data_IF_954241675321
#
_entry.id   IF_954241675321
#
_cell.length_a   1.000
_cell.length_b   1.000
_cell.length_c   1.000
_cell.angle_alpha   90.00
_cell.angle_beta   90.00
_cell.angle_gamma   90.00
#
_symmetry.space_group_name_H-M   'P 1'
#
loop_
_entity.id
_entity.type
_entity.pdbx_description
1 polymer ?
#
# COMPACT_ATOMS: atom_id res chain seq x y z
N UNK A 1 -6.73 -51.30 32.72
CA UNK A 1 -5.31 -52.13 32.33
C UNK A 1 -4.15 -51.45 31.87
N UNK A 2 -3.25 -50.66 33.01
CA UNK A 2 -1.52 -50.57 32.62
C UNK A 2 -0.56 -49.29 32.16
N UNK A 3 -0.89 -48.67 32.76
CA UNK A 3 0.52 -48.59 33.01
C UNK A 3 1.67 -48.40 31.88
N UNK A 4 2.80 -47.21 31.84
CA UNK A 4 3.77 -46.96 33.02
C UNK A 4 4.30 -45.94 31.87
N UNK A 5 4.72 -44.38 32.95
CA UNK A 5 5.18 -44.16 34.14
C UNK A 5 6.50 -44.37 34.14
N UNK A 6 7.60 -43.36 34.09
CA UNK A 6 8.72 -42.51 34.68
C UNK A 6 9.88 -42.76 34.01
N UNK A 7 11.13 -41.75 34.36
CA UNK A 7 11.95 -42.09 34.94
C UNK A 7 12.83 -40.91 34.69
N UNK A 8 12.95 -39.43 34.97
CA UNK A 8 13.86 -38.91 36.34
C UNK A 8 15.05 -39.08 36.14
N UNK A 9 15.97 -37.61 36.64
CA UNK A 9 16.99 -37.52 38.32
C UNK A 9 17.87 -36.56 36.98
N UNK A 10 18.04 -35.12 38.28
CA UNK A 10 18.37 -34.93 39.17
C UNK A 10 19.96 -34.87 39.30
N UNK A 11 20.77 -33.65 39.89
CA UNK A 11 21.55 -33.50 40.72
C UNK A 11 23.08 -33.81 40.53
N UNK A 12 24.15 -33.35 40.89
CA UNK A 12 25.02 -32.45 41.96
C UNK A 12 26.07 -32.11 41.47
N UNK A 13 26.19 -30.34 41.86
CA UNK A 13 26.72 -29.81 43.17
C UNK A 13 28.21 -30.34 43.50
N UNK A 14 29.01 -29.09 43.94
CA UNK A 14 30.71 -29.70 44.48
C UNK A 14 31.73 -29.00 43.36
N UNK A 15 32.18 -28.01 43.89
CA UNK A 15 32.83 -27.37 45.05
C UNK A 15 34.03 -26.45 45.00
N UNK A 16 34.42 -25.85 45.73
CA UNK A 16 35.40 -25.04 46.10
C UNK A 16 35.94 -23.64 45.84
N UNK A 17 35.66 -22.29 46.27
CA UNK A 17 36.61 -21.67 47.03
C UNK A 17 38.04 -21.26 46.80
N UNK A 18 38.34 -20.02 46.36
CA UNK A 18 39.47 -19.32 47.31
C UNK A 18 39.21 -17.92 46.93
N UNK A 19 38.99 -16.92 47.65
CA UNK A 19 39.47 -16.44 48.82
C UNK A 19 41.16 -15.35 48.01
N UNK A 20 41.57 -13.95 47.98
CA UNK A 20 41.04 -12.87 48.66
C UNK A 20 42.00 -11.95 49.22
N UNK A 21 42.05 -10.81 49.69
CA UNK A 21 42.61 -9.25 50.02
C UNK A 21 43.79 -8.91 48.71
N UNK A 22 44.01 -7.45 48.76
CA UNK A 22 43.73 -6.48 49.63
C UNK A 22 43.58 -5.37 48.72
N UNK A 23 43.44 -4.29 49.91
CA UNK A 23 43.26 -3.01 49.70
C UNK A 23 44.09 -1.85 48.68
N UNK A 24 43.83 -0.30 48.08
CA UNK A 24 44.36 0.33 48.96
C UNK A 24 43.81 1.86 47.92
N UNK A 25 43.76 2.81 49.06
CA UNK A 25 43.52 4.07 48.71
C UNK A 25 44.52 4.72 47.84
N UNK A 26 44.23 5.62 47.16
CA UNK A 26 44.92 7.30 46.73
C UNK A 26 44.08 7.85 45.95
N UNK A 27 43.27 8.85 46.44
CA UNK A 27 43.32 10.21 46.10
C UNK A 27 43.96 11.48 46.02
N UNK A 28 44.76 11.58 44.54
CA UNK A 28 45.34 12.80 44.37
C UNK A 28 44.60 13.97 43.24
N UNK A 29 44.25 14.91 43.68
CA UNK A 29 44.29 15.94 42.80
C UNK A 29 45.33 16.21 41.87
N UNK A 30 45.69 16.88 40.83
CA UNK A 30 46.39 18.35 40.40
C UNK A 30 46.10 18.18 39.15
N UNK A 31 45.54 19.23 38.42
CA UNK A 31 46.52 20.19 37.46
C UNK A 31 46.21 19.81 35.81
N UNK A 32 45.58 20.61 35.58
CA UNK A 32 45.50 21.24 33.95
C UNK A 32 46.33 20.50 32.91
N UNK A 33 45.09 20.43 31.74
CA UNK A 33 45.13 20.95 30.06
C UNK A 33 46.44 21.04 29.02
N UNK A 34 46.28 20.52 28.07
CA UNK A 34 46.74 20.80 26.52
C UNK A 34 47.63 19.40 26.06
N UNK A 35 47.15 18.68 25.32
CA UNK A 35 47.41 18.22 23.85
C UNK A 35 49.13 17.30 23.38
N UNK A 36 48.61 16.13 23.28
CA UNK A 36 48.27 15.60 21.82
C UNK A 36 48.32 14.07 21.74
N UNK A 37 47.53 13.53 20.94
CA UNK A 37 47.72 12.66 19.97
C UNK A 37 47.10 10.87 20.09
N UNK A 38 46.85 10.61 19.26
CA UNK A 38 45.97 9.32 18.85
C UNK A 38 44.88 8.28 19.53
N UNK A 39 43.82 8.59 18.54
CA UNK A 39 43.27 7.52 18.59
C UNK A 39 41.44 7.45 18.05
N UNK A 40 41.38 7.40 16.50
CA UNK A 40 40.43 6.94 16.34
C UNK A 40 38.57 6.57 16.21
N UNK A 41 38.17 7.14 15.23
CA UNK A 41 36.51 7.34 15.18
C UNK A 41 35.81 5.59 15.07
N UNK A 42 34.99 5.59 15.54
CA UNK A 42 33.83 4.89 15.19
C UNK A 42 32.68 4.05 16.17
N UNK A 43 31.59 4.16 16.02
CA UNK A 43 30.82 4.00 14.86
C UNK A 43 29.72 4.71 14.59
N UNK A 44 29.12 5.73 13.36
CA UNK A 44 28.70 5.48 13.08
C UNK A 44 27.68 4.72 11.88
N UNK A 45 26.36 4.18 12.00
CA UNK A 45 26.12 2.92 11.55
C UNK A 45 26.43 2.82 9.96
N UNK A 46 27.09 2.20 9.37
CA UNK A 46 27.87 2.38 7.97
C UNK A 46 25.98 1.46 7.40
N UNK A 47 25.16 2.39 7.13
CA UNK A 47 24.19 2.31 5.81
C UNK A 47 24.23 1.19 4.80
N UNK A 48 23.99 -0.31 4.58
CA UNK A 48 24.32 -0.92 4.11
C UNK A 48 24.08 -0.48 2.44
N UNK A 49 25.19 0.00 1.49
CA UNK A 49 24.20 0.51 -0.43
C UNK A 49 22.74 -0.43 -0.43
N UNK A 50 21.89 0.25 -0.07
CA UNK A 50 20.42 0.39 -0.74
C UNK A 50 20.33 0.13 -2.47
N UNK A 51 20.27 -1.03 -2.94
CA UNK A 51 20.64 -1.92 -3.71
C UNK A 51 19.25 -0.63 -4.73
N UNK A 52 19.62 -0.25 -5.97
CA UNK A 52 18.58 0.82 -6.96
C UNK A 52 17.50 -0.05 -6.98
N UNK A 53 17.43 -1.72 -7.06
CA UNK A 53 16.34 -2.39 -7.16
C UNK A 53 15.50 -1.96 -5.88
N UNK A 54 15.82 -2.20 -5.01
CA UNK A 54 14.96 -2.21 -3.77
C UNK A 54 13.97 -0.57 -3.10
N UNK A 55 15.36 0.41 -3.58
CA UNK A 55 14.66 1.85 -3.81
C UNK A 55 13.88 1.94 -5.13
N UNK A 56 14.07 1.46 -5.95
CA UNK A 56 12.37 1.73 -6.88
C UNK A 56 11.36 0.72 -6.17
N UNK A 57 11.43 -0.56 -5.92
CA UNK A 57 10.22 -0.76 -5.31
C UNK A 57 9.41 0.36 -4.11
N UNK A 58 10.83 0.67 -3.66
CA UNK A 58 10.14 1.56 -1.73
C UNK A 58 9.20 2.38 -2.76
N UNK A 59 10.10 3.08 -3.99
CA UNK A 59 9.59 4.77 -4.73
C UNK A 59 7.99 3.88 -5.13
N UNK A 60 7.55 2.45 -5.86
CA UNK A 60 6.82 1.86 -6.31
C UNK A 60 5.66 2.34 -4.83
N UNK A 61 6.06 1.41 -3.79
CA UNK A 61 5.11 1.43 -2.76
C UNK A 61 5.21 2.72 -2.14
N UNK A 62 5.73 3.60 -1.90
CA UNK A 62 4.99 4.69 -1.50
C UNK A 62 4.24 5.45 -2.32
N UNK A 63 4.43 5.47 -3.87
CA UNK A 63 3.25 5.97 -4.59
C UNK A 63 1.88 5.29 -4.88
N UNK A 64 2.06 3.76 -4.33
CA UNK A 64 1.07 3.61 -3.87
C UNK A 64 -0.02 3.37 -2.76
N UNK A 65 0.78 3.43 -1.63
CA UNK A 65 0.24 3.81 -0.47
C UNK A 65 0.15 5.09 0.37
N UNK A 66 0.45 6.54 -0.49
CA UNK A 66 0.32 7.70 0.04
C UNK A 66 0.47 8.71 -1.34
N UNK A 67 -0.29 9.88 -0.95
CA UNK A 67 -0.31 11.02 -1.90
C UNK A 67 0.76 11.75 -1.52
N UNK A 68 1.79 11.46 -2.58
CA UNK A 68 3.11 12.06 -3.06
C UNK A 68 2.93 13.43 -3.74
N UNK A 69 2.83 14.25 -3.16
CA UNK A 69 2.95 15.77 -3.94
C UNK A 69 4.50 16.51 -4.66
N UNK A 70 5.46 15.79 -3.99
CA UNK A 70 6.54 16.56 -4.19
C UNK A 70 7.57 15.41 -4.00
N UNK A 71 8.90 15.45 -4.85
CA UNK A 71 10.07 14.86 -4.73
C UNK A 71 10.64 14.90 -3.24
N UNK A 72 10.56 16.42 -2.39
CA UNK A 72 10.86 16.35 -1.61
C UNK A 72 9.65 15.84 -0.06
N UNK A 73 8.75 15.35 -0.67
CA UNK A 73 8.28 15.12 0.53
C UNK A 73 8.39 12.79 0.53
N UNK A 74 8.50 12.99 -1.49
CA UNK A 74 8.98 11.46 -1.16
C UNK A 74 10.54 10.91 -0.46
N UNK A 75 11.17 11.77 -0.76
CA UNK A 75 12.52 11.24 0.34
C UNK A 75 12.08 11.88 1.20
N UNK A 76 11.19 12.14 2.27
CA UNK A 76 11.07 12.08 4.03
C UNK A 76 10.33 10.75 3.91
N UNK A 77 9.67 10.11 3.11
CA UNK A 77 8.80 9.02 2.98
C UNK A 77 9.87 7.92 3.07
N UNK A 78 10.57 8.11 1.97
CA UNK A 78 11.76 6.72 1.74
C UNK A 78 12.81 6.88 3.13
N UNK A 79 13.35 7.56 3.41
CA UNK A 79 14.15 8.07 4.36
C UNK A 79 13.40 7.28 5.91
N UNK A 80 12.09 7.24 6.19
CA UNK A 80 11.79 6.53 7.18
C UNK A 80 11.77 5.14 7.18
N UNK A 81 12.13 4.54 4.98
CA UNK A 81 12.15 2.85 5.12
C UNK A 81 13.50 2.62 5.24
N UNK A 82 14.77 4.16 5.75
CA UNK A 82 15.84 3.70 5.36
C UNK A 82 16.51 3.99 4.21
N UNK A 83 15.72 4.38 3.18
CA UNK A 83 16.60 5.26 1.92
C UNK A 83 16.76 6.88 1.95
N UNK A 84 18.06 6.77 1.85
CA UNK A 84 18.35 8.53 2.11
C UNK A 84 19.04 8.60 0.31
N UNK A 85 17.94 9.65 -0.16
CA UNK A 85 18.19 10.09 -1.79
C UNK A 85 18.18 11.51 -1.71
N UNK A 86 19.15 11.64 -2.92
CA UNK A 86 18.87 13.07 -3.55
C UNK A 86 17.54 13.20 -3.92
N UNK A 87 17.54 14.81 -4.44
CA UNK A 87 16.49 14.79 -5.27
C UNK A 87 17.17 14.59 -6.90
N UNK A 88 18.62 14.75 -7.26
CA UNK A 88 18.63 14.37 -8.55
C UNK A 88 18.45 12.65 -8.84
N UNK A 89 18.85 11.78 -7.66
CA UNK A 89 18.25 10.25 -7.77
C UNK A 89 17.05 10.31 -8.18
N UNK A 90 16.20 11.04 -6.99
CA UNK A 90 14.80 10.90 -7.17
C UNK A 90 14.14 11.17 -8.54
N UNK A 91 14.69 12.53 -8.75
CA UNK A 91 14.70 12.77 -10.73
C UNK A 91 14.27 11.18 -11.57
N UNK A 92 15.75 11.02 -11.42
CA UNK A 92 16.15 9.97 -12.28
C UNK A 92 15.32 8.50 -12.08
N UNK A 93 15.19 8.33 -11.02
CA UNK A 93 14.44 6.84 -10.27
C UNK A 93 12.64 7.06 -10.89
N UNK A 94 12.03 8.21 -10.61
CA UNK A 94 11.27 8.90 -11.04
C UNK A 94 10.99 8.56 -12.75
N UNK A 95 11.72 9.12 -13.01
CA UNK A 95 11.69 9.25 -14.95
C UNK A 95 11.61 7.36 -15.14
N UNK A 96 12.55 6.96 -14.83
CA UNK A 96 12.94 5.53 -15.22
C UNK A 96 11.25 4.69 -14.61
N UNK A 97 10.93 4.93 -13.88
CA UNK A 97 9.33 4.29 -13.71
C UNK A 97 8.39 4.99 -14.37
N UNK A 98 8.63 6.04 -14.66
CA UNK A 98 7.84 6.73 -15.70
C UNK A 98 6.54 6.90 -14.80
N UNK A 99 7.16 7.74 -13.60
CA UNK A 99 5.82 8.70 -12.28
C UNK A 99 5.94 9.73 -13.78
N UNK A 100 3.95 9.82 -13.67
CA UNK A 100 3.61 10.90 -14.29
C UNK A 100 2.69 12.12 -13.35
N UNK A 101 2.48 13.47 -13.12
CA UNK A 101 1.44 14.21 -12.52
C UNK A 101 0.42 14.08 -12.99
N UNK A 102 -0.23 14.10 -11.60
CA UNK A 102 -1.87 13.93 -12.38
C UNK A 102 -2.22 14.92 -11.14
N UNK A 103 -3.72 15.80 -12.02
CA UNK A 103 -4.21 16.58 -10.78
C UNK A 103 -5.47 15.60 -10.14
N UNK A 104 -5.91 15.24 -8.62
CA UNK A 104 -6.54 14.69 -7.83
C UNK A 104 -8.03 15.78 -7.75
N UNK A 105 -8.94 14.49 -7.26
CA UNK A 105 -10.34 15.25 -7.49
C UNK A 105 -10.50 16.86 -6.31
N UNK A 106 -9.17 16.60 -5.46
CA UNK A 106 -9.53 18.14 -4.28
C UNK A 106 -8.46 19.06 -5.46
N UNK A 107 -8.41 18.68 -6.61
CA UNK A 107 -6.79 19.81 -7.20
C UNK A 107 -6.02 20.05 -6.97
N UNK A 108 -5.28 18.77 -5.89
CA UNK A 108 -3.69 18.59 -5.49
C UNK A 108 -3.17 17.87 -7.25
N UNK A 109 -1.88 18.30 -7.38
CA UNK A 109 -1.00 17.81 -8.14
C UNK A 109 0.00 16.66 -7.41
N UNK A 110 -0.21 15.48 -8.25
CA UNK A 110 0.69 14.40 -7.34
C UNK A 110 1.14 13.63 -8.43
N UNK A 111 2.69 12.93 -7.54
CA UNK A 111 3.30 11.69 -8.81
C UNK A 111 2.57 10.54 -8.51
N UNK A 112 2.35 9.62 -9.67
CA UNK A 112 1.69 8.51 -9.69
C UNK A 112 3.11 7.38 -10.88
N UNK A 113 2.91 5.98 -10.52
CA UNK A 113 3.02 5.28 -11.44
C UNK A 113 2.60 5.77 -12.75
N UNK A 114 3.22 6.35 -13.99
CA UNK A 114 2.94 6.34 -15.14
C UNK A 114 3.75 4.61 -15.58
N UNK A 115 2.99 3.90 -15.63
CA UNK A 115 3.26 2.51 -16.21
C UNK A 115 2.91 2.61 -17.64
N UNK A 116 3.37 1.97 -18.47
CA UNK A 116 3.34 1.90 -19.86
C UNK A 116 1.72 0.80 -20.72
N UNK A 117 0.99 1.05 -19.08
CA UNK A 117 -0.25 -0.03 -19.12
C UNK A 117 -1.21 0.48 -18.48
N UNK A 118 -1.72 1.69 -17.35
CA UNK A 118 -2.17 1.46 -16.13
C UNK A 118 -2.40 2.68 -15.79
N UNK A 119 -1.46 3.68 -16.20
CA UNK A 119 -2.12 4.81 -15.88
C UNK A 119 -2.84 6.09 -16.86
N UNK A 120 -3.04 5.84 -17.92
CA UNK A 120 -3.74 5.68 -19.32
C UNK A 120 -5.15 5.32 -19.02
N UNK A 121 -4.91 3.90 -18.62
CA UNK A 121 -6.31 2.97 -18.58
C UNK A 121 -6.57 3.23 -17.46
N UNK A 122 -6.36 3.39 -15.97
CA UNK A 122 -7.13 4.03 -14.75
C UNK A 122 -7.64 5.92 -15.26
N UNK A 123 -6.87 6.62 -15.35
CA UNK A 123 -7.78 7.95 -16.22
C UNK A 123 -8.74 7.49 -17.37
N UNK A 124 -8.28 6.40 -18.14
CA UNK A 124 -9.70 6.01 -19.39
C UNK A 124 -10.57 5.28 -18.39
N UNK A 125 -10.73 4.78 -17.53
CA UNK A 125 -11.59 4.04 -16.33
C UNK A 125 -12.45 4.79 -16.02
N UNK A 126 -12.02 6.08 -15.48
CA UNK A 126 -12.88 6.82 -14.38
C UNK A 126 -13.60 7.57 -15.43
N UNK A 127 -12.85 7.83 -16.51
CA UNK A 127 -13.31 8.82 -17.90
C UNK A 127 -14.67 8.03 -17.89
N UNK A 128 -14.53 6.03 -18.36
CA UNK A 128 -15.64 5.39 -19.07
C UNK A 128 -16.90 5.44 -17.72
N UNK A 129 -16.00 4.96 -16.47
CA UNK A 129 -17.25 5.22 -15.39
C UNK A 129 -17.72 6.06 -15.28
N UNK A 130 -17.51 7.54 -15.50
CA UNK A 130 -18.40 8.71 -15.42
C UNK A 130 -19.09 9.12 -16.49
N UNK A 131 -18.61 8.15 -18.02
CA UNK A 131 -19.79 8.15 -19.09
C UNK A 131 -20.77 7.27 -18.59
N UNK A 132 -20.67 5.84 -18.48
CA UNK A 132 -21.73 5.09 -17.59
C UNK A 132 -22.46 5.71 -16.84
N UNK A 133 -22.16 6.12 -15.69
CA UNK A 133 -22.36 7.14 -14.67
C UNK A 133 -23.54 7.95 -15.34
N UNK A 134 -22.92 9.01 -16.52
CA UNK A 134 -24.34 9.83 -17.34
C UNK A 134 -25.60 9.27 -18.23
N UNK A 135 -25.04 8.19 -18.87
CA UNK A 135 -26.08 7.34 -19.31
C UNK A 135 -27.00 6.68 -18.69
N UNK A 136 -26.65 6.23 -17.15
CA UNK A 136 -27.55 5.28 -16.17
C UNK A 136 -27.65 6.29 -15.32
N UNK A 137 -28.01 7.25 -15.25
CA UNK A 137 -28.44 8.11 -14.09
C UNK A 137 -29.86 8.66 -14.39
N UNK A 138 -30.93 8.37 -13.73
CA UNK A 138 -32.45 8.14 -13.26
C UNK A 138 -33.09 7.14 -14.29
N UNK A 139 -31.76 5.96 -14.15
CA UNK A 139 -32.23 4.45 -15.21
C UNK A 139 -32.71 3.72 -14.12
N UNK A 140 -31.66 3.78 -12.66
CA UNK A 140 -31.06 2.79 -11.84
C UNK A 140 -32.09 3.28 -10.51
N UNK A 141 -33.23 2.72 -10.00
CA UNK A 141 -34.04 3.12 -8.99
C UNK A 141 -33.40 2.34 -7.53
N UNK A 142 -32.79 1.21 -7.50
CA UNK A 142 -32.04 0.36 -6.02
C UNK A 142 -31.01 -0.70 -6.73
N UNK A 143 -30.28 -0.92 -6.01
CA UNK A 143 -29.10 -1.97 -6.37
C UNK A 143 -28.99 -2.33 -4.83
N UNK A 144 -28.73 -3.56 -5.18
CA UNK A 144 -28.23 -4.66 -4.22
C UNK A 144 -27.27 -5.63 -4.93
N UNK A 145 -26.75 -6.54 -3.93
CA UNK A 145 -25.98 -7.63 -4.14
C UNK A 145 -25.66 -8.73 -3.07
N UNK A 146 -25.38 -9.97 -3.59
CA UNK A 146 -25.13 -11.20 -2.85
C UNK A 146 -23.95 -11.83 -3.22
N UNK A 147 -22.86 -12.29 -2.79
CA UNK A 147 -21.44 -12.94 -3.08
C UNK A 147 -21.04 -11.94 -4.47
N UNK A 148 -20.76 -12.74 -5.22
CA UNK A 148 -20.22 -11.73 -6.92
C UNK A 148 -21.51 -11.49 -7.73
N UNK A 149 -22.89 -11.65 -7.20
CA UNK A 149 -24.14 -11.21 -8.01
C UNK A 149 -24.28 -9.67 -7.70
N UNK A 150 -24.60 -8.56 -8.31
CA UNK A 150 -24.99 -7.16 -8.31
C UNK A 150 -26.22 -7.19 -8.99
N UNK A 151 -27.33 -7.20 -8.13
CA UNK A 151 -29.08 -6.57 -9.02
C UNK A 151 -29.50 -5.28 -8.83
N UNK A 152 -29.76 -4.93 -10.03
CA UNK A 152 -30.15 -3.65 -10.21
C UNK A 152 -31.40 -3.30 -10.77
N UNK A 153 -32.20 -2.42 -10.09
CA UNK A 153 -33.78 -2.36 -10.52
C UNK A 153 -33.54 -0.80 -11.06
N UNK A 154 -34.78 -1.05 -12.10
CA UNK A 154 -34.61 -0.15 -13.07
C UNK A 154 -36.24 0.23 -13.09
N UNK A 155 -36.92 1.38 -13.68
CA UNK A 155 -38.29 1.38 -15.00
C UNK A 155 -38.70 0.38 -15.55
N UNK A 156 -39.93 0.05 -15.97
CA UNK A 156 -40.29 -0.64 -16.50
C UNK A 156 -39.49 -0.22 -17.61
N UNK A 157 -39.19 -1.87 -18.65
CA UNK A 157 -38.82 -1.70 -20.12
C UNK A 157 -37.05 -1.19 -19.95
N UNK A 158 -36.67 -0.64 -18.84
CA UNK A 158 -35.64 0.10 -19.12
C UNK A 158 -34.40 -0.80 -18.90
N UNK A 159 -34.39 -2.52 -18.05
CA UNK A 159 -33.47 -3.09 -17.74
C UNK A 159 -32.63 -3.41 -19.01
N UNK A 160 -32.80 -3.81 -19.80
CA UNK A 160 -32.44 -4.24 -21.45
C UNK A 160 -31.32 -3.01 -22.06
N UNK A 161 -31.49 -2.01 -21.88
CA UNK A 161 -31.22 -1.03 -22.03
C UNK A 161 -29.42 -0.80 -21.13
N UNK A 162 -30.19 -0.60 -20.11
CA UNK A 162 -28.86 -0.68 -18.56
C UNK A 162 -28.07 -1.95 -18.88
N UNK A 163 -28.57 -2.80 -19.20
CA UNK A 163 -27.47 -4.11 -19.43
C UNK A 163 -26.58 -4.03 -20.64
N UNK A 164 -27.32 -3.92 -21.95
CA UNK A 164 -26.75 -3.08 -22.94
C UNK A 164 -25.40 -1.89 -23.19
N UNK A 165 -25.58 -1.23 -21.76
CA UNK A 165 -24.91 0.18 -21.83
C UNK A 165 -23.61 -0.44 -20.63
N UNK A 166 -23.89 -1.17 -19.91
CA UNK A 166 -22.86 -1.98 -18.87
C UNK A 166 -21.92 -3.27 -19.91
N UNK A 167 -22.68 -3.72 -20.61
CA UNK A 167 -21.68 -4.70 -21.16
C UNK A 167 -20.76 -4.13 -22.67
N UNK A 168 -21.74 -3.30 -23.14
CA UNK A 168 -20.82 -2.05 -24.24
C UNK A 168 -19.09 -1.52 -23.87
N UNK A 169 -19.07 -1.13 -22.41
CA UNK A 169 -18.00 -0.70 -21.85
C UNK A 169 -16.86 -1.19 -21.34
N UNK A 170 -15.86 -1.25 -21.39
CA UNK A 170 -14.78 -2.29 -20.57
C UNK A 170 -14.57 -1.97 -18.98
N UNK A 171 -15.96 -2.16 -18.31
CA UNK A 171 -15.85 -1.66 -16.61
C UNK A 171 -15.29 -2.77 -16.48
N UNK A 172 -14.22 -2.71 -15.09
CA UNK A 172 -13.37 -3.58 -14.65
C UNK A 172 -14.13 -4.10 -13.62
N UNK A 173 -13.72 -5.87 -13.18
CA UNK A 173 -14.37 -6.55 -12.33
C UNK A 173 -16.13 -7.34 -12.92
N UNK A 174 -16.49 -6.90 -13.85
CA UNK A 174 -17.75 -7.10 -14.27
C UNK A 174 -17.17 -8.88 -15.27
N UNK A 175 -18.26 -9.76 -15.38
CA UNK A 175 -18.11 -10.57 -16.20
C UNK A 175 -18.98 -10.60 -17.32
N UNK A 176 -20.08 -10.21 -17.20
CA UNK A 176 -21.31 -10.18 -17.93
C UNK A 176 -22.50 -9.58 -17.28
N UNK A 177 -23.38 -9.02 -17.89
CA UNK A 177 -24.82 -9.46 -17.23
C UNK A 177 -26.01 -9.79 -18.13
N UNK A 178 -27.00 -10.13 -17.29
CA UNK A 178 -28.41 -10.62 -17.89
C UNK A 178 -29.60 -9.71 -17.55
N UNK A 179 -30.28 -9.19 -18.21
CA UNK A 179 -31.80 -8.39 -17.97
C UNK A 179 -32.93 -8.99 -18.52
N UNK A 180 -33.88 -8.72 -16.84
CA UNK A 180 -35.31 -8.99 -17.46
C UNK A 180 -36.09 -7.75 -18.28
N UNK A 181 -37.52 -7.28 -17.34
CA UNK A 181 -38.15 -5.93 -18.01
C UNK A 181 -37.60 -4.73 -16.85
N UNK A 182 -37.68 -5.19 -15.87
CA UNK A 182 -37.43 -3.96 -14.76
C UNK A 182 -35.62 -4.49 -13.97
N UNK A 183 -35.21 -5.72 -13.84
CA UNK A 183 -34.34 -6.10 -13.23
C UNK A 183 -33.10 -6.72 -14.60
N UNK A 184 -32.09 -6.06 -13.57
CA UNK A 184 -30.71 -6.44 -14.65
C UNK A 184 -29.71 -7.35 -13.41
N UNK A 185 -29.54 -8.27 -13.28
CA UNK A 185 -28.50 -9.18 -12.67
C UNK A 185 -26.68 -8.72 -13.55
N UNK A 186 -25.86 -8.32 -13.15
CA UNK A 186 -24.37 -8.39 -13.18
C UNK A 186 -23.67 -9.11 -11.99
N UNK A 187 -22.85 -9.62 -13.20
CA UNK A 187 -22.13 -11.09 -12.89
C UNK A 187 -20.32 -10.30 -12.38
N UNK A 188 -19.78 -10.21 -11.46
CA UNK A 188 -18.41 -9.72 -10.74
C UNK A 188 -17.84 -10.82 -10.76
N UNK A 189 -16.08 -10.84 -11.20
CA UNK A 189 -15.29 -11.91 -11.07
C UNK A 189 -14.73 -12.20 -9.57
N UNK A 190 -15.31 -11.10 -8.57
CA UNK A 190 -15.15 -11.56 -6.89
C UNK A 190 -16.32 -11.06 -6.22
N UNK A 191 -16.43 -11.46 -4.82
CA UNK A 191 -17.33 -10.70 -3.90
C UNK A 191 -16.81 -9.51 -3.61
N UNK A 192 -15.71 -8.75 -3.69
CA UNK A 192 -14.67 -7.92 -3.64
C UNK A 192 -15.12 -7.03 -4.58
N UNK A 193 -15.14 -7.25 -5.76
CA UNK A 193 -15.69 -6.03 -7.07
C UNK A 193 -17.34 -6.08 -6.60
N UNK A 194 -17.98 -7.36 -6.82
CA UNK A 194 -19.36 -6.74 -6.71
C UNK A 194 -20.08 -5.69 -5.55
N UNK A 195 -19.14 -5.98 -4.54
CA UNK A 195 -19.43 -5.05 -3.22
C UNK A 195 -18.82 -3.20 -4.01
N UNK A 196 -18.08 -3.33 -4.87
CA UNK A 196 -17.58 -2.00 -5.60
C UNK A 196 -18.31 -1.54 -6.22
N UNK A 197 -18.92 -2.39 -7.42
CA UNK A 197 -19.59 -2.47 -8.54
C UNK A 197 -21.27 -1.96 -8.29
N UNK A 198 -21.77 -2.67 -7.10
CA UNK A 198 -23.00 -1.78 -6.11
C UNK A 198 -22.75 -0.52 -5.60
N UNK A 199 -21.58 -0.59 -4.82
CA UNK A 199 -21.37 0.75 -4.61
C UNK A 199 -21.62 2.05 -5.24
N UNK A 200 -20.47 1.82 -6.29
CA UNK A 200 -20.29 2.54 -7.24
C UNK A 200 -21.75 2.84 -8.00
N UNK A 201 -22.63 1.94 -8.35
CA UNK A 201 -23.98 1.80 -9.39
C UNK A 201 -24.95 2.65 -8.18
N UNK A 202 -25.34 2.60 -6.94
CA UNK A 202 -25.69 2.99 -5.93
C UNK A 202 -25.26 4.59 -6.05
N UNK A 203 -24.17 5.11 -6.44
CA UNK A 203 -23.70 6.20 -6.78
C UNK A 203 -24.57 6.93 -7.74
N UNK A 204 -24.50 6.65 -8.95
CA UNK A 204 -24.95 7.02 -9.99
C UNK A 204 -26.98 7.09 -9.82
N UNK A 205 -27.38 5.83 -9.51
CA UNK A 205 -29.03 5.97 -8.72
C UNK A 205 -29.37 7.42 -7.61
N UNK A 206 -28.25 7.90 -7.02
CA UNK A 206 -28.12 9.40 -6.50
C UNK A 206 -28.15 10.93 -6.87
N UNK A 207 -27.79 10.29 -8.25
CA UNK A 207 -27.55 11.77 -9.15
C UNK A 207 -28.99 12.03 -9.91
#
# INVERSE_FOLDING_TARGET
MVESNRKSNNFSSDDALNHSYVNEDNNFDDAFDDNDDFGSIESAGKQRPTTKAARLNAIEQALLSEVITSQSQLAKVLARHGFEVTQATLSRDLDEINAVKIRLTDGRIAYVLGDGTGNRHAMDTVRIDQQVARTLSGLITEVGFANNIVVIHTPSGAAQYVASVIDRQPLKGILGSVAGDDTVLMVCVSNEEAEDRANWMLSVASR
#
